data_IF_052967232267
#
_entry.id   IF_052967232267
#
_cell.length_a   1.000
_cell.length_b   1.000
_cell.length_c   1.000
_cell.angle_alpha   90.00
_cell.angle_beta   90.00
_cell.angle_gamma   90.00
#
_symmetry.space_group_name_H-M   'P 1'
#
loop_
_entity.id
_entity.type
_entity.pdbx_description
1 polymer ?
#
# COMPACT_ATOMS: atom_id res chain seq x y z
N UNK A 1 -7.38 33.71 -15.48
CA UNK A 1 -6.39 33.70 -14.79
C UNK A 1 -6.32 32.02 -14.67
N UNK A 2 -5.43 31.23 -15.04
CA UNK A 2 -5.36 29.63 -15.16
C UNK A 2 -5.10 29.08 -13.39
N UNK A 3 -6.33 28.60 -12.72
CA UNK A 3 -6.35 27.82 -11.31
C UNK A 3 -5.67 26.57 -12.28
N UNK A 4 -4.35 26.49 -11.95
CA UNK A 4 -3.35 25.19 -11.98
C UNK A 4 -4.08 24.78 -10.33
N UNK A 5 -4.76 24.04 -10.32
CA UNK A 5 -4.97 23.04 -9.31
C UNK A 5 -4.23 21.64 -9.86
N UNK A 6 -3.06 21.78 -9.90
CA UNK A 6 -2.56 19.95 -9.45
C UNK A 6 -2.78 19.27 -8.61
N UNK A 7 -4.21 19.03 -8.38
CA UNK A 7 -4.86 17.89 -7.83
C UNK A 7 -3.72 16.90 -8.16
N UNK A 8 -3.13 16.62 -6.63
CA UNK A 8 -2.86 14.74 -6.91
C UNK A 8 -3.56 13.87 -7.23
N UNK A 9 -3.83 12.97 -8.16
CA UNK A 9 -4.51 11.96 -8.61
C UNK A 9 -4.53 10.55 -7.79
N UNK A 10 -5.63 9.64 -8.23
CA UNK A 10 -4.85 8.01 -7.85
C UNK A 10 -3.84 8.16 -9.54
N UNK A 11 -3.86 8.57 -10.35
CA UNK A 11 -2.63 8.59 -11.29
C UNK A 11 -1.13 8.95 -10.76
N UNK A 12 -1.38 9.90 -9.44
CA UNK A 12 0.08 10.17 -9.44
C UNK A 12 0.74 9.05 -8.61
N UNK A 13 -0.80 8.25 -7.74
CA UNK A 13 -0.34 7.77 -6.89
C UNK A 13 0.58 6.28 -7.59
N UNK A 14 -0.05 5.53 -8.78
CA UNK A 14 -0.08 4.89 -9.88
C UNK A 14 1.46 5.43 -10.94
N UNK A 15 1.70 6.80 -10.90
CA UNK A 15 2.94 6.98 -11.17
C UNK A 15 4.11 7.22 -10.47
N UNK A 16 4.00 7.65 -9.70
CA UNK A 16 4.96 7.50 -8.48
C UNK A 16 4.98 5.83 -8.48
N UNK A 17 4.25 5.04 -7.60
CA UNK A 17 4.61 3.65 -8.19
C UNK A 17 5.62 3.11 -8.92
N UNK A 18 5.17 3.50 -10.10
CA UNK A 18 5.94 2.86 -11.69
C UNK A 18 7.25 3.90 -11.74
N UNK A 19 7.47 4.66 -11.26
CA UNK A 19 8.76 5.31 -11.79
C UNK A 19 10.00 4.90 -11.32
N UNK A 20 9.66 3.64 -10.20
CA UNK A 20 10.80 2.57 -9.64
C UNK A 20 10.62 1.07 -10.29
N UNK A 21 9.89 0.86 -11.38
CA UNK A 21 10.03 -0.50 -12.30
C UNK A 21 11.41 0.02 -12.65
N UNK A 22 12.02 0.80 -12.92
CA UNK A 22 13.43 0.73 -13.65
C UNK A 22 14.08 0.21 -12.85
N UNK A 23 13.87 0.72 -11.51
CA UNK A 23 14.63 -0.21 -9.93
C UNK A 23 14.34 -1.62 -10.56
N UNK A 24 13.03 -1.93 -10.08
CA UNK A 24 12.57 -3.09 -10.03
C UNK A 24 13.15 -4.31 -11.51
N UNK A 25 13.06 -4.14 -12.32
CA UNK A 25 14.32 -4.56 -13.39
C UNK A 25 15.55 -4.86 -13.73
N UNK A 26 16.54 -3.37 -12.90
CA UNK A 26 17.66 -3.79 -12.64
C UNK A 26 17.86 -4.91 -11.96
N UNK A 27 17.09 -4.76 -10.58
CA UNK A 27 17.06 -5.86 -9.38
C UNK A 27 16.62 -7.30 -9.83
N UNK A 28 15.82 -7.82 -10.88
CA UNK A 28 15.42 -9.20 -10.65
C UNK A 28 16.77 -9.92 -11.36
N UNK A 29 17.69 -9.72 -12.28
CA UNK A 29 18.94 -10.53 -12.58
C UNK A 29 19.76 -10.48 -11.33
N UNK A 30 19.49 -9.67 -10.47
CA UNK A 30 20.46 -9.87 -9.24
C UNK A 30 20.10 -10.56 -8.14
N UNK A 31 18.74 -10.03 -7.27
CA UNK A 31 18.09 -10.87 -6.46
C UNK A 31 16.82 -10.07 -6.59
N UNK A 32 16.08 -11.88 -7.29
CA UNK A 32 14.18 -11.79 -7.07
C UNK A 32 14.09 -11.15 -5.96
N UNK A 33 14.29 -11.66 -4.71
CA UNK A 33 13.80 -11.16 -3.33
C UNK A 33 14.10 -9.97 -2.90
N UNK A 34 14.67 -9.13 -3.38
CA UNK A 34 14.98 -7.66 -3.25
C UNK A 34 13.87 -6.80 -4.35
N UNK A 35 13.61 -7.81 -5.50
CA UNK A 35 13.33 -7.05 -6.50
C UNK A 35 11.70 -7.23 -6.19
N UNK A 36 11.28 -8.16 -5.45
CA UNK A 36 9.98 -8.48 -4.90
C UNK A 36 9.37 -7.53 -4.10
N UNK A 37 10.60 -7.45 -2.82
CA UNK A 37 10.65 -6.78 -1.65
C UNK A 37 10.10 -5.29 -1.81
N UNK A 38 11.02 -4.41 -2.73
CA UNK A 38 11.00 -3.41 -3.06
C UNK A 38 9.83 -2.86 -3.74
N UNK A 39 9.28 -3.80 -4.51
CA UNK A 39 8.12 -3.68 -5.29
C UNK A 39 6.49 -3.66 -4.46
N UNK A 40 6.44 -4.52 -3.08
CA UNK A 40 5.80 -3.99 -2.60
C UNK A 40 5.73 -2.99 -1.47
N UNK A 41 6.88 -2.50 -0.61
CA UNK A 41 7.79 -1.09 -0.16
C UNK A 41 6.93 -0.70 -0.95
N UNK A 42 7.13 0.07 -2.25
CA UNK A 42 6.81 1.21 -3.19
C UNK A 42 5.66 1.31 -3.43
N UNK A 43 4.38 0.56 -3.31
CA UNK A 43 3.34 0.06 -2.68
C UNK A 43 2.77 0.79 -1.37
N UNK A 44 3.19 0.81 -0.79
CA UNK A 44 3.57 1.40 1.12
C UNK A 44 4.04 2.47 1.01
N UNK A 45 4.77 3.10 0.25
CA UNK A 45 5.25 4.30 0.51
C UNK A 45 4.18 5.22 -0.37
N UNK A 46 4.25 5.09 -1.21
CA UNK A 46 2.87 6.19 -2.60
C UNK A 46 1.86 6.48 -1.41
N UNK A 47 1.31 5.72 -0.19
CA UNK A 47 0.35 5.80 0.71
C UNK A 47 0.20 7.78 0.77
N UNK A 48 1.13 8.46 1.24
CA UNK A 48 1.19 10.31 1.46
C UNK A 48 0.90 10.63 0.37
N UNK A 49 0.46 9.88 -0.84
CA UNK A 49 -0.14 10.85 -1.79
C UNK A 49 -1.36 10.61 -2.16
N UNK A 50 -2.31 9.95 -1.42
CA UNK A 50 -3.56 9.51 -0.94
C UNK A 50 -4.09 10.83 0.20
N UNK A 51 -3.47 10.60 0.80
CA UNK A 51 -4.31 11.89 1.90
C UNK A 51 -4.08 13.48 1.30
N UNK A 52 -3.52 13.97 0.11
CA UNK A 52 -3.10 14.94 -0.22
C UNK A 52 -4.17 14.99 -1.64
N UNK A 53 -5.20 14.05 -2.02
CA UNK A 53 -6.40 13.88 -2.50
C UNK A 53 -7.38 14.31 -2.55
N UNK A 54 -7.57 15.36 -2.79
CA UNK A 54 -9.34 16.28 -2.28
C UNK A 54 -10.39 15.70 -3.97
N UNK A 55 -10.25 14.70 -4.41
CA UNK A 55 -11.55 14.73 -5.70
C UNK A 55 -11.38 12.67 -5.85
N UNK A 56 -11.48 12.16 -4.75
CA UNK A 56 -11.50 10.77 -4.82
C UNK A 56 -12.98 10.12 -4.73
N UNK A 57 -14.16 11.26 -4.68
CA UNK A 57 -15.41 10.42 -4.22
C UNK A 57 -15.91 11.36 -6.13
N UNK A 58 -16.39 10.07 -7.17
CA UNK A 58 -16.90 10.03 -8.22
C UNK A 58 -15.75 10.30 -9.49
N UNK A 59 -16.27 9.17 -10.17
CA UNK A 59 -15.67 9.04 -11.79
C UNK A 59 -14.63 8.65 -11.68
N UNK A 60 -14.23 7.27 -12.51
CA UNK A 60 -12.64 6.94 -12.64
C UNK A 60 -11.66 7.94 -13.80
N UNK A 61 -11.55 9.14 -13.34
CA UNK A 61 -11.04 10.11 -13.84
C UNK A 61 -9.48 10.40 -14.21
N UNK A 62 -8.56 8.79 -13.29
CA UNK A 62 -7.74 9.04 -13.64
C UNK A 62 -6.53 7.27 -14.00
N UNK A 63 -5.88 7.38 -14.87
CA UNK A 63 -5.00 6.41 -15.49
C UNK A 63 -4.39 5.26 -14.77
N UNK A 64 -5.36 5.40 -13.16
CA UNK A 64 -4.56 4.72 -12.30
C UNK A 64 -4.52 2.72 -12.50
N UNK A 65 -5.58 2.04 -13.14
CA UNK A 65 -6.01 0.95 -13.17
C UNK A 65 -5.00 0.22 -14.18
N UNK A 66 -4.64 0.89 -15.39
CA UNK A 66 -3.70 1.07 -16.16
C UNK A 66 -2.31 0.62 -15.32
N UNK A 67 -2.14 1.53 -14.62
CA UNK A 67 -0.72 1.45 -14.19
C UNK A 67 -0.71 0.35 -13.15
N UNK A 68 -1.56 0.08 -12.79
CA UNK A 68 -2.31 -1.31 -11.23
C UNK A 68 -2.42 -2.85 -12.08
N UNK A 69 -2.43 -2.44 -13.82
CA UNK A 69 -2.27 -3.92 -14.06
C UNK A 69 -0.89 -4.08 -15.00
N UNK A 70 -0.21 -3.02 -15.23
CA UNK A 70 1.17 -3.04 -15.40
C UNK A 70 2.07 -3.44 -14.16
N UNK A 71 1.67 -3.15 -13.18
CA UNK A 71 2.89 -3.35 -11.63
C UNK A 71 2.06 -4.67 -11.58
N UNK A 72 0.59 -4.93 -11.51
CA UNK A 72 0.69 -6.58 -10.95
C UNK A 72 0.92 -7.74 -12.27
N UNK A 73 1.19 -7.64 -13.34
CA UNK A 73 2.09 -8.10 -14.26
C UNK A 73 3.63 -7.88 -14.08
N UNK A 74 3.98 -7.29 -13.34
CA UNK A 74 5.50 -7.21 -13.38
C UNK A 74 5.98 -7.84 -12.06
N UNK A 75 4.89 -7.99 -11.00
CA UNK A 75 4.46 -8.54 -9.57
C UNK A 75 4.88 -9.92 -9.83
N UNK A 76 3.83 -10.51 -10.92
CA UNK A 76 3.53 -11.79 -10.96
C UNK A 76 4.68 -13.15 -11.33
N UNK A 77 6.04 -12.84 -12.11
CA UNK A 77 6.68 -13.42 -12.46
C UNK A 77 7.81 -13.76 -10.87
N UNK A 78 7.97 -12.55 -10.53
CA UNK A 78 8.61 -12.63 -9.12
C UNK A 78 7.89 -13.32 -7.81
N UNK A 79 6.67 -13.44 -8.03
CA UNK A 79 5.92 -14.29 -7.12
C UNK A 79 6.22 -15.67 -7.23
N UNK A 80 6.02 -16.30 -8.78
CA UNK A 80 6.57 -17.25 -9.33
C UNK A 80 7.73 -17.91 -9.16
N UNK A 81 9.35 -16.97 -9.52
CA UNK A 81 10.50 -17.13 -9.21
C UNK A 81 10.85 -17.51 -8.15
N UNK A 82 9.84 -16.58 -6.94
CA UNK A 82 10.45 -16.56 -5.40
C UNK A 82 10.40 -17.97 -5.26
N UNK A 83 11.55 -18.32 -4.67
CA UNK A 83 11.50 -19.33 -3.49
C UNK A 83 10.38 -19.72 -2.62
N UNK A 84 9.27 -20.81 -2.51
CA UNK A 84 8.33 -20.98 -1.89
C UNK A 84 8.64 -21.52 -0.37
N UNK A 85 8.18 -20.78 0.57
CA UNK A 85 8.48 -20.78 1.97
C UNK A 85 8.58 -22.45 2.59
N UNK A 86 9.36 -22.98 3.01
CA UNK A 86 9.45 -24.23 3.80
C UNK A 86 7.78 -24.73 4.25
N UNK A 87 7.72 -24.00 5.65
CA UNK A 87 6.09 -24.09 6.33
C UNK A 87 5.50 -22.46 6.09
N UNK A 88 4.15 -22.59 6.32
CA UNK A 88 3.17 -21.36 6.25
C UNK A 88 3.37 -21.16 7.70
N UNK A 89 3.38 -19.76 8.32
CA UNK A 89 3.33 -19.31 10.00
C UNK A 89 2.13 -19.59 10.14
N UNK A 90 1.54 -20.09 11.62
CA UNK A 90 0.36 -20.16 12.00
C UNK A 90 -0.07 -18.84 12.18
N UNK A 91 0.15 -17.50 11.97
CA UNK A 91 0.05 -16.16 12.28
C UNK A 91 1.30 -15.41 11.87
N UNK A 92 0.57 -14.14 11.86
CA UNK A 92 2.14 -13.41 11.13
C UNK A 92 1.88 -12.22 12.31
N UNK A 93 2.79 -11.22 12.70
CA UNK A 93 3.34 -10.78 13.34
C UNK A 93 2.28 -9.05 12.87
N UNK A 94 1.65 -8.89 14.38
CA UNK A 94 0.78 -7.96 13.94
C UNK A 94 1.25 -6.48 13.96
N UNK A 95 0.67 -5.86 12.70
CA UNK A 95 0.77 -4.19 12.44
C UNK A 95 0.11 -3.35 12.67
N UNK A 96 -0.11 -2.42 13.15
CA UNK A 96 -0.56 -1.51 13.71
C UNK A 96 -1.55 -1.52 12.62
N UNK A 97 -3.37 -0.97 12.80
CA UNK A 97 -4.38 -0.66 11.81
C UNK A 97 -3.68 0.59 11.50
N UNK A 98 -4.49 1.28 10.24
CA UNK A 98 -4.76 2.65 9.42
C UNK A 98 -5.11 3.21 10.49
N UNK A 99 -4.41 4.69 10.42
CA UNK A 99 -4.70 5.62 11.37
C UNK A 99 -6.68 6.51 10.78
N UNK A 100 -7.36 6.32 12.05
CA UNK A 100 -8.66 7.34 11.37
C UNK A 100 -8.67 8.06 12.35
N UNK A 101 -9.77 8.91 12.18
CA UNK A 101 -10.20 10.32 12.99
C UNK A 101 -10.32 9.99 14.56
N UNK A 102 -10.46 8.97 14.70
CA UNK A 102 -10.89 7.83 15.94
C UNK A 102 -10.27 7.57 16.91
N UNK A 103 -8.70 7.39 16.02
CA UNK A 103 -7.14 7.53 16.67
C UNK A 103 -6.56 8.87 17.19
N UNK A 104 -7.39 10.26 16.97
CA UNK A 104 -6.85 11.16 17.06
C UNK A 104 -7.06 11.88 18.44
N UNK A 105 -6.00 11.99 19.43
CA UNK A 105 -6.05 12.48 20.83
C UNK A 105 -5.78 14.26 20.67
N UNK A 106 -6.56 14.39 20.61
CA UNK A 106 -6.59 16.03 20.25
C UNK A 106 -8.35 16.64 21.19
N UNK A 107 -8.73 15.72 22.75
CA UNK A 107 -9.85 16.01 23.33
C UNK A 107 -11.18 15.91 22.68
N UNK A 108 -12.42 16.60 23.46
CA UNK A 108 -13.47 16.76 22.54
C UNK A 108 -13.64 18.29 22.28
N UNK A 109 -14.23 18.61 21.28
CA UNK A 109 -14.60 19.34 20.35
C UNK A 109 -15.68 20.46 20.80
N UNK A 110 -15.23 21.30 21.38
CA UNK A 110 -16.38 22.60 21.69
C UNK A 110 -17.07 22.59 21.16
N UNK A 111 -17.17 23.08 20.00
CA UNK A 111 -18.31 23.07 18.71
C UNK A 111 -18.54 21.72 17.62
N UNK A 112 -18.09 20.48 17.92
CA UNK A 112 -18.47 19.46 17.52
C UNK A 112 -17.00 18.99 16.07
N UNK A 113 -16.07 20.37 16.07
CA UNK A 113 -15.52 20.07 14.71
C UNK A 113 -14.07 20.65 15.53
N UNK A 114 -12.91 19.83 14.95
CA UNK A 114 -11.39 20.51 15.00
C UNK A 114 -11.56 21.89 14.46
N UNK A 115 -10.43 22.47 15.52
CA UNK A 115 -10.44 24.08 15.10
C UNK A 115 -8.53 23.56 14.56
N UNK A 116 -8.32 25.09 14.13
CA UNK A 116 -6.82 25.17 13.01
C UNK A 116 -5.69 24.22 13.51
N UNK A 117 -5.22 24.33 14.68
CA UNK A 117 -4.39 24.18 15.65
C UNK A 117 -4.66 22.42 16.11
N UNK A 118 -5.87 21.84 16.54
CA UNK A 118 -6.15 20.52 16.53
C UNK A 118 -6.12 19.72 15.61
N UNK A 119 -6.22 20.35 13.97
CA UNK A 119 -6.27 19.72 12.83
C UNK A 119 -4.39 19.55 12.51
N UNK A 120 -3.90 20.75 12.88
CA UNK A 120 -2.31 20.60 12.96
C UNK A 120 -1.99 19.44 13.46
N UNK A 121 -2.21 19.59 14.61
CA UNK A 121 -2.10 18.29 15.85
C UNK A 121 -2.66 17.27 15.44
N UNK A 122 -3.69 16.57 15.08
CA UNK A 122 -3.95 15.26 14.48
C UNK A 122 -3.30 14.83 13.04
N UNK A 123 -2.86 15.93 11.98
CA UNK A 123 -1.84 15.84 10.75
C UNK A 123 -0.79 15.26 11.42
N UNK A 124 0.04 15.72 12.30
CA UNK A 124 0.97 15.18 12.88
C UNK A 124 0.80 13.65 13.36
N UNK A 125 0.05 13.46 14.31
CA UNK A 125 -0.38 12.14 14.80
C UNK A 125 -0.37 11.51 13.65
N UNK A 126 -1.44 11.40 12.85
CA UNK A 126 -1.41 11.00 11.56
C UNK A 126 0.39 10.51 10.64
N UNK A 127 0.75 11.21 10.44
CA UNK A 127 1.89 11.11 9.74
C UNK A 127 3.15 9.99 10.95
N UNK A 128 3.04 10.03 12.26
CA UNK A 128 3.90 9.85 12.64
C UNK A 128 3.26 8.01 13.40
N UNK A 129 2.01 7.80 12.88
CA UNK A 129 1.44 6.35 12.91
C UNK A 129 1.36 5.50 11.73
N UNK A 130 1.59 6.11 10.38
CA UNK A 130 1.52 5.65 9.45
C UNK A 130 3.04 5.44 8.89
N UNK A 131 4.03 6.22 9.71
CA UNK A 131 4.94 5.82 9.71
C UNK A 131 5.51 5.12 10.34
N UNK A 132 5.39 4.91 11.93
CA UNK A 132 5.20 3.63 12.40
C UNK A 132 4.59 2.25 12.11
N UNK A 133 3.49 2.22 11.60
CA UNK A 133 2.47 0.81 10.60
C UNK A 133 3.57 0.71 9.75
N UNK A 134 4.28 1.36 8.55
CA UNK A 134 5.27 1.17 7.52
C UNK A 134 6.55 0.54 8.13
N UNK A 135 7.06 1.00 9.40
CA UNK A 135 8.10 0.59 9.48
C UNK A 135 7.97 -1.07 10.09
N UNK A 136 6.87 -1.29 10.92
CA UNK A 136 6.06 -2.06 11.34
C UNK A 136 5.98 -3.50 9.98
N UNK A 137 5.36 -2.93 9.03
CA UNK A 137 5.40 -3.88 7.88
C UNK A 137 6.63 -4.05 7.07
N UNK A 138 7.47 -3.30 7.23
CA UNK A 138 8.79 -3.93 7.23
C UNK A 138 9.33 -4.71 7.83
N UNK A 139 9.44 -4.27 8.84
CA UNK A 139 10.06 -5.42 9.93
C UNK A 139 9.53 -6.65 9.93
N UNK A 140 8.03 -6.89 9.49
CA UNK A 140 7.37 -8.18 9.03
C UNK A 140 7.58 -9.05 8.15
N UNK A 141 8.18 -8.83 6.76
CA UNK A 141 8.61 -8.63 5.67
C UNK A 141 9.76 -8.95 5.81
N UNK A 142 10.63 -8.54 6.76
CA UNK A 142 12.35 -9.13 7.16
C UNK A 142 12.64 -10.28 8.02
N UNK A 143 11.73 -9.76 9.11
CA UNK A 143 11.78 -10.95 10.32
C UNK A 143 10.68 -12.30 10.27
N UNK A 144 9.79 -12.32 9.05
CA UNK A 144 8.82 -13.36 8.67
C UNK A 144 9.71 -14.12 6.98
N UNK A 145 9.77 -15.47 7.82
CA UNK A 145 10.32 -16.69 6.96
C UNK A 145 8.81 -17.05 5.39
N UNK A 146 7.62 -17.04 6.57
CA UNK A 146 6.41 -16.80 5.30
C UNK A 146 6.32 -15.06 4.39
N UNK A 147 6.73 -15.23 3.65
CA UNK A 147 6.63 -14.19 2.48
C UNK A 147 5.13 -14.36 1.91
N UNK A 148 4.94 -15.34 1.92
CA UNK A 148 3.31 -15.52 0.86
C UNK A 148 2.25 -14.88 1.79
N UNK A 149 2.20 -15.45 2.85
CA UNK A 149 1.06 -15.02 3.77
C UNK A 149 1.70 -13.37 4.17
N UNK A 150 2.49 -12.71 4.69
CA UNK A 150 2.80 -11.44 4.46
C UNK A 150 2.80 -11.08 3.18
N UNK A 151 3.29 -10.91 1.88
CA UNK A 151 2.48 -10.53 0.69
C UNK A 151 1.25 -9.96 0.55
N UNK A 152 0.43 -11.26 0.85
CA UNK A 152 -1.04 -11.51 0.67
C UNK A 152 -1.70 -10.76 1.65
N UNK A 153 -1.20 -10.86 2.43
CA UNK A 153 -2.05 -9.87 3.83
C UNK A 153 -1.79 -8.37 3.43
N UNK A 154 -0.33 -7.70 3.13
CA UNK A 154 -0.05 -5.93 2.21
C UNK A 154 -1.09 -6.04 1.39
N UNK A 155 -1.40 -7.03 0.20
CA UNK A 155 -1.77 -6.43 -0.97
C UNK A 155 -3.41 -6.37 -0.47
N UNK A 156 -4.07 -7.44 0.31
CA UNK A 156 -5.38 -7.15 0.52
C UNK A 156 -5.93 -6.74 1.50
N UNK A 157 -4.84 -5.50 2.08
CA UNK A 157 -5.29 -4.57 3.25
C UNK A 157 -5.07 -3.30 2.41
N UNK A 158 -4.04 -3.21 1.48
CA UNK A 158 -4.03 -2.30 0.24
C UNK A 158 -5.68 -2.21 -0.74
N UNK A 159 -5.98 -3.10 -1.08
CA UNK A 159 -6.57 -3.32 -1.84
C UNK A 159 -8.08 -2.91 -1.45
N UNK A 160 -8.12 -3.35 -0.19
CA UNK A 160 -9.36 -2.98 0.73
C UNK A 160 -9.96 -1.49 1.48
N UNK A 161 -8.46 -0.80 1.47
CA UNK A 161 -8.58 0.45 1.76
C UNK A 161 -8.26 1.58 0.35
N UNK A 162 -7.95 0.82 -0.57
CA UNK A 162 -8.57 1.57 -1.99
C UNK A 162 -9.52 1.46 -2.25
N UNK A 163 -10.14 0.14 -2.13
CA UNK A 163 -11.51 0.33 -2.67
C UNK A 163 -12.81 0.91 -2.04
N UNK A 164 -12.83 0.90 -0.59
CA UNK A 164 -13.50 1.99 0.37
C UNK A 164 -13.05 3.67 -0.45
N UNK A 165 -12.31 3.84 -1.04
CA UNK A 165 -12.26 5.38 -1.85
C UNK A 165 -12.35 4.98 -3.31
N UNK A 166 -13.02 3.94 -3.81
CA UNK A 166 -13.45 3.71 -5.29
C UNK A 166 -12.54 3.22 -5.85
N UNK A 167 -11.11 3.15 -5.92
CA UNK A 167 -10.08 2.51 -6.41
C UNK A 167 -9.87 0.94 -6.91
N UNK A 168 -10.51 0.79 -7.58
CA UNK A 168 -10.78 -1.10 -8.33
C UNK A 168 -9.48 -1.02 -8.58
N UNK A 169 -9.58 -2.96 -9.20
CA UNK A 169 -8.38 -3.46 -9.61
C UNK A 169 -7.20 -3.23 -9.21
N UNK A 170 -6.98 -3.03 -7.96
CA UNK A 170 -5.51 -3.15 -7.72
C UNK A 170 -5.03 -4.68 -7.48
N UNK A 171 -4.42 -4.85 -8.03
CA UNK A 171 -3.48 -6.17 -7.76
C UNK A 171 -4.00 -7.10 -7.90
N UNK A 172 -5.25 -8.11 -9.10
CA UNK A 172 -5.90 -8.77 -8.57
C UNK A 172 -5.34 -9.94 -9.05
N UNK A 173 -4.53 -10.21 -9.97
CA UNK A 173 -3.74 -11.40 -10.66
C UNK A 173 -2.67 -11.86 -9.06
N UNK A 174 -2.07 -11.40 -8.78
CA UNK A 174 -0.84 -11.32 -7.66
C UNK A 174 -1.87 -11.94 -6.62
N UNK A 175 -2.91 -10.82 -6.20
CA UNK A 175 -3.49 -11.77 -4.92
C UNK A 175 -3.97 -13.00 -5.09
N UNK A 176 -4.58 -13.48 -6.28
CA UNK A 176 -5.07 -14.83 -6.66
C UNK A 176 -4.57 -15.75 -6.72
N UNK A 177 -2.88 -15.31 -7.24
CA UNK A 177 -1.77 -16.31 -7.03
C UNK A 177 -1.11 -16.63 -5.61
N UNK A 178 -1.24 -15.33 -4.92
CA UNK A 178 -0.71 -15.67 -3.71
C UNK A 178 -1.83 -16.69 -2.40
N UNK A 179 -2.94 -16.17 -3.10
CA UNK A 179 -4.36 -17.22 -2.37
C UNK A 179 -4.07 -18.50 -2.14
N UNK A 180 -3.73 -19.02 -3.80
CA UNK A 180 -3.57 -20.57 -4.20
C UNK A 180 -2.57 -20.80 -3.59
N UNK A 181 -1.38 -20.14 -3.66
CA UNK A 181 0.01 -20.81 -2.94
C UNK A 181 0.14 -20.68 -1.35
N UNK A 182 -0.97 -20.15 -0.24
CA UNK A 182 -1.34 -20.25 0.17
C UNK A 182 -2.37 -21.97 0.79
N UNK A 183 -3.39 -21.37 0.28
CA UNK A 183 -4.16 -22.91 -0.44
C UNK A 183 -3.64 -24.71 -0.11
N UNK A 184 -2.68 -24.30 -1.30
CA UNK A 184 -2.33 -25.53 -1.64
C UNK A 184 -0.91 -25.93 -0.78
N UNK A 185 -0.97 -25.13 0.56
CA UNK A 185 0.23 -25.81 1.58
C UNK A 185 -1.04 -25.74 3.28
N UNK A 186 -1.84 -24.93 3.31
CA UNK A 186 -2.66 -25.06 4.01
C UNK A 186 -3.51 -27.12 4.77
#
# INVERSE_FOLDING_TARGET
MSGNSSAVTSASYATSARKHMGAVKKLVPMDTTLAFNLLLSMADASHTDLDATWKMCGTPCDNSIPTFKQLDEALLPLIEAREKPACLAAGLPEVPKRWTLKDADVGVFKTGRPNKQQRGQMYRQKLAWEKNRRQARRERREKTGDWVKVALSDLVEERDYLDAYGVKEYFPRCITKLEELVRVRA
#
